data_IF_562334519318
#
_entry.id   IF_562334519318
#
_cell.length_a   1.000
_cell.length_b   1.000
_cell.length_c   1.000
_cell.angle_alpha   90.00
_cell.angle_beta   90.00
_cell.angle_gamma   90.00
#
_symmetry.space_group_name_H-M   'P 1'
#
loop_
_entity.id
_entity.type
_entity.pdbx_description
1 polymer ?
#
# COMPACT_ATOMS: atom_id res chain seq x y z
N UNK A 1 -38.38 65.59 0.40
CA UNK A 1 -38.04 64.08 -0.93
C UNK A 1 -38.29 62.80 0.14
N UNK A 2 -39.29 61.88 -0.03
CA UNK A 2 -39.41 60.79 0.64
C UNK A 2 -38.31 59.82 -0.06
N UNK A 3 -37.41 59.66 0.36
CA UNK A 3 -36.32 58.34 -0.33
C UNK A 3 -36.89 57.35 -0.12
N UNK A 4 -36.63 56.42 -1.32
CA UNK A 4 -37.14 55.13 -1.92
C UNK A 4 -36.60 53.98 -0.86
N UNK A 5 -36.37 54.13 0.45
CA UNK A 5 -35.19 53.12 0.97
C UNK A 5 -35.74 51.40 1.00
N UNK A 6 -36.76 51.52 0.69
CA UNK A 6 -38.01 50.23 0.56
C UNK A 6 -37.12 49.71 -0.50
N UNK A 7 -37.11 49.93 -1.92
CA UNK A 7 -36.86 49.27 -2.93
C UNK A 7 -35.48 49.01 -2.91
N UNK A 8 -34.27 49.65 -2.12
CA UNK A 8 -33.19 48.71 -2.10
C UNK A 8 -33.27 47.89 -0.81
N UNK A 9 -34.04 47.72 -0.23
CA UNK A 9 -34.23 46.56 1.05
C UNK A 9 -34.65 45.29 0.31
N UNK A 10 -35.79 45.50 -0.85
CA UNK A 10 -36.39 44.33 -2.09
C UNK A 10 -35.35 44.05 -2.78
N UNK A 11 -34.07 44.66 -3.09
CA UNK A 11 -33.24 44.56 -4.08
C UNK A 11 -32.29 43.89 -3.63
N UNK A 12 -31.62 44.04 -1.93
CA UNK A 12 -30.61 43.18 -1.74
C UNK A 12 -31.39 42.08 -1.17
N UNK A 13 -32.89 41.68 -1.22
CA UNK A 13 -33.48 40.53 -0.60
C UNK A 13 -33.65 39.87 -2.03
N UNK A 14 -34.13 39.96 -3.08
CA UNK A 14 -34.03 39.61 -4.09
C UNK A 14 -32.29 38.82 -4.30
N UNK A 15 -31.20 39.75 -4.03
CA UNK A 15 -29.86 39.45 -4.21
C UNK A 15 -29.28 38.38 -3.70
N UNK A 16 -29.77 38.47 -2.52
CA UNK A 16 -29.21 37.29 -1.22
C UNK A 16 -30.44 35.78 -1.52
N UNK A 17 -31.27 36.17 -2.27
CA UNK A 17 -32.58 34.87 -2.53
C UNK A 17 -31.62 33.88 -3.67
N UNK A 18 -30.98 34.94 -4.59
CA UNK A 18 -30.01 34.33 -5.88
C UNK A 18 -28.19 33.47 -5.37
N UNK A 19 -28.29 34.50 -4.60
CA UNK A 19 -26.95 34.47 -4.08
C UNK A 19 -26.45 33.26 -2.66
N UNK A 20 -27.30 32.85 -2.24
CA UNK A 20 -27.06 31.99 -1.12
C UNK A 20 -27.60 30.77 -1.43
N UNK A 21 -28.70 30.29 -2.43
CA UNK A 21 -28.67 29.16 -3.14
C UNK A 21 -27.61 28.77 -3.58
N UNK A 22 -26.96 29.45 -4.54
CA UNK A 22 -26.04 29.66 -5.81
C UNK A 22 -24.82 29.22 -5.04
N UNK A 23 -24.35 29.79 -3.61
CA UNK A 23 -23.21 29.69 -2.91
C UNK A 23 -23.74 27.85 -2.25
N UNK A 24 -24.03 27.62 -1.90
CA UNK A 24 -24.61 26.38 -1.65
C UNK A 24 -24.44 25.21 -2.47
N UNK A 25 -25.17 25.42 -3.74
CA UNK A 25 -25.21 24.76 -4.91
C UNK A 25 -23.67 24.70 -5.37
N UNK A 26 -22.99 25.85 -5.45
CA UNK A 26 -21.42 25.24 -5.54
C UNK A 26 -20.38 25.09 -4.57
N UNK A 27 -21.10 25.23 -3.42
CA UNK A 27 -19.72 24.18 -2.27
C UNK A 27 -20.42 23.10 -2.39
N UNK A 28 -21.39 22.70 -2.89
CA UNK A 28 -21.92 21.20 -3.18
C UNK A 28 -21.18 20.42 -4.01
N UNK A 29 -21.40 21.51 -5.40
CA UNK A 29 -20.49 20.78 -6.30
C UNK A 29 -19.26 20.62 -6.52
N UNK A 30 -18.60 22.34 -5.66
CA UNK A 30 -17.25 21.79 -5.26
C UNK A 30 -16.77 20.48 -4.51
N UNK A 31 -17.27 20.15 -3.53
CA UNK A 31 -17.11 18.56 -2.94
C UNK A 31 -17.34 17.48 -3.91
N UNK A 32 -18.46 17.43 -4.61
CA UNK A 32 -18.57 16.32 -5.48
C UNK A 32 -17.71 15.69 -6.19
N UNK A 33 -16.89 17.05 -7.24
CA UNK A 33 -16.58 17.41 -8.56
C UNK A 33 -14.73 16.78 -7.64
N UNK A 34 -14.55 17.29 -6.29
CA UNK A 34 -12.90 16.68 -6.56
C UNK A 34 -12.88 15.44 -5.98
N UNK A 35 -14.13 14.52 -5.55
CA UNK A 35 -14.34 13.03 -4.95
C UNK A 35 -13.46 12.13 -6.25
N UNK A 36 -14.04 12.69 -7.64
CA UNK A 36 -14.37 11.88 -8.97
C UNK A 36 -12.91 11.61 -10.04
N UNK A 37 -11.70 12.65 -9.27
CA UNK A 37 -10.64 12.73 -10.36
C UNK A 37 -9.26 12.21 -9.54
N UNK A 38 -8.94 11.35 -10.22
CA UNK A 38 -7.29 10.93 -9.41
C UNK A 38 -6.14 12.28 -9.08
N UNK A 39 -5.85 12.55 -8.08
CA UNK A 39 -4.73 13.52 -7.65
C UNK A 39 -3.88 13.02 -8.69
N UNK A 40 -2.87 14.00 -8.81
CA UNK A 40 -1.31 13.28 -9.34
C UNK A 40 -0.83 12.72 -8.52
N UNK A 41 -0.59 13.18 -7.60
CA UNK A 41 0.14 12.68 -6.10
C UNK A 41 -0.75 10.79 -6.34
N UNK A 42 0.61 10.24 -6.40
CA UNK A 42 0.32 8.66 -6.04
C UNK A 42 1.22 8.27 -5.25
N UNK A 43 1.39 8.10 -4.32
CA UNK A 43 2.62 8.04 -2.96
C UNK A 43 2.70 6.54 -3.15
N UNK A 44 3.97 5.63 -3.10
CA UNK A 44 4.56 4.42 -2.48
C UNK A 44 4.61 4.41 -1.35
N UNK A 45 3.68 3.56 0.10
CA UNK A 45 3.74 3.77 0.65
C UNK A 45 4.75 2.34 1.23
N UNK A 46 5.39 2.30 2.09
CA UNK A 46 6.35 1.28 2.17
C UNK A 46 6.54 0.98 3.65
N UNK A 47 5.97 -0.44 4.14
CA UNK A 47 6.14 -0.47 5.07
C UNK A 47 7.11 -2.02 5.47
N UNK A 48 8.13 -1.78 6.55
CA UNK A 48 9.39 -2.54 6.44
C UNK A 48 8.63 -4.10 8.05
N UNK A 49 9.42 -5.49 8.04
CA UNK A 49 9.53 -6.18 8.61
C UNK A 49 9.57 -5.72 10.31
N UNK A 50 9.62 -7.03 10.97
CA UNK A 50 10.20 -6.59 12.42
C UNK A 50 11.37 -6.70 12.82
N UNK A 51 11.65 -6.19 13.49
CA UNK A 51 13.00 -5.48 14.26
C UNK A 51 14.11 -4.22 13.10
N UNK A 52 13.10 -4.06 12.22
CA UNK A 52 13.94 -3.07 10.84
C UNK A 52 13.24 -1.71 11.37
N UNK A 53 14.54 -0.84 11.34
CA UNK A 53 13.91 0.12 11.50
C UNK A 53 13.33 1.20 10.31
N UNK A 54 13.07 2.40 10.05
CA UNK A 54 12.85 3.18 9.33
C UNK A 54 13.76 2.75 7.54
N UNK A 55 15.13 2.71 8.25
CA UNK A 55 15.98 2.51 7.11
C UNK A 55 16.19 1.43 6.61
N UNK A 56 15.70 0.24 7.02
CA UNK A 56 15.61 -1.07 6.26
C UNK A 56 15.15 -0.86 4.84
N UNK A 57 14.28 -0.05 3.85
CA UNK A 57 14.43 0.45 2.70
C UNK A 57 15.47 1.38 2.13
N UNK A 58 16.20 1.54 2.78
CA UNK A 58 17.11 3.06 2.15
C UNK A 58 18.40 2.42 1.16
N UNK A 59 18.47 0.69 1.12
CA UNK A 59 19.26 0.60 0.38
C UNK A 59 18.57 0.24 -0.88
N UNK A 60 16.84 -0.26 -0.54
CA UNK A 60 16.11 -0.91 -1.89
C UNK A 60 15.84 0.73 -2.49
N UNK A 61 15.61 1.48 -1.59
CA UNK A 61 15.23 2.91 -2.81
C UNK A 61 16.43 3.91 -3.23
N UNK A 62 17.85 3.77 -2.97
CA UNK A 62 18.64 3.84 -3.29
C UNK A 62 19.09 3.07 -4.79
N UNK A 63 18.77 1.84 -4.78
CA UNK A 63 18.48 0.98 -6.12
C UNK A 63 17.74 1.56 -6.86
N UNK A 64 16.88 1.65 -6.63
CA UNK A 64 15.29 2.46 -7.14
C UNK A 64 15.69 3.94 -8.00
N UNK A 65 16.37 4.39 -6.92
CA UNK A 65 16.58 5.57 -7.79
C UNK A 65 17.73 5.80 -8.73
N UNK A 66 18.45 4.77 -8.69
CA UNK A 66 19.53 4.65 -9.93
C UNK A 66 18.93 3.80 -11.13
N UNK A 67 17.80 2.94 -10.89
CA UNK A 67 17.36 2.33 -11.80
C UNK A 67 16.06 3.02 -12.32
N UNK A 68 15.29 4.10 -11.81
CA UNK A 68 14.20 4.55 -12.51
C UNK A 68 14.41 5.80 -12.84
N UNK A 69 14.15 6.59 -13.84
CA UNK A 69 14.30 7.26 -14.50
C UNK A 69 13.83 8.92 -13.98
N UNK A 70 12.93 8.72 -13.14
CA UNK A 70 11.94 10.06 -12.43
C UNK A 70 12.44 9.80 -11.21
N UNK A 71 12.91 11.00 -10.19
CA UNK A 71 13.56 11.46 -9.13
C UNK A 71 12.30 11.18 -8.15
N UNK A 72 12.64 10.05 -7.35
CA UNK A 72 11.36 9.69 -6.49
C UNK A 72 12.21 10.49 -4.53
N UNK A 73 11.14 11.42 -4.33
CA UNK A 73 11.36 11.91 -3.05
C UNK A 73 11.08 10.83 -2.36
N UNK A 74 11.63 11.00 -0.67
CA UNK A 74 11.29 9.96 0.36
C UNK A 74 10.96 11.03 1.37
N UNK A 75 9.65 10.27 2.00
CA UNK A 75 9.44 10.62 3.57
C UNK A 75 9.54 9.50 4.28
N UNK A 76 9.82 9.56 5.37
CA UNK A 76 10.13 8.39 6.62
C UNK A 76 9.00 8.98 7.88
N UNK A 77 8.42 8.25 7.65
CA UNK A 77 7.48 8.51 9.42
C UNK A 77 7.59 7.41 10.07
N UNK A 78 7.92 7.91 11.19
CA UNK A 78 7.85 7.23 12.45
C UNK A 78 6.62 6.98 13.15
N UNK A 79 6.07 6.41 13.58
CA UNK A 79 5.01 5.80 14.65
C UNK A 79 5.06 5.41 16.04
N UNK A 80 5.27 6.27 17.03
CA UNK A 80 5.20 6.15 18.31
C UNK A 80 4.27 5.17 19.19
N UNK A 81 4.61 4.26 20.60
CA UNK A 81 3.78 3.13 21.15
C UNK A 81 2.34 4.10 21.77
N UNK A 82 2.82 5.48 21.85
CA UNK A 82 1.62 6.23 22.68
C UNK A 82 0.90 6.97 21.15
N UNK A 83 1.13 6.26 19.77
CA UNK A 83 0.67 6.68 18.13
C UNK A 83 1.05 7.90 17.47
N UNK A 84 2.00 9.06 18.39
CA UNK A 84 2.42 9.95 17.89
C UNK A 84 3.56 9.65 16.91
N UNK A 85 3.14 10.61 15.83
CA UNK A 85 3.64 10.42 14.47
C UNK A 85 4.82 11.68 14.49
N UNK A 86 5.94 10.84 13.78
CA UNK A 86 7.22 12.14 13.17
C UNK A 86 7.26 11.56 11.93
N UNK A 87 8.02 12.76 11.45
CA UNK A 87 8.77 12.79 10.26
C UNK A 87 10.13 13.25 9.82
N UNK A 88 10.35 12.65 8.75
CA UNK A 88 12.30 12.58 8.58
C UNK A 88 12.26 12.78 7.04
N UNK A 89 12.57 14.05 6.44
CA UNK A 89 12.59 14.33 5.12
C UNK A 89 11.76 14.74 4.16
N UNK A 90 11.30 15.05 2.78
CA UNK A 90 9.95 15.45 2.88
C UNK A 90 9.58 14.88 1.38
N UNK A 91 8.40 15.20 0.74
CA UNK A 91 8.09 15.19 -0.50
C UNK A 91 8.44 16.28 -1.73
N UNK A 92 8.98 16.56 -2.29
CA UNK A 92 9.22 17.45 -3.29
C UNK A 92 8.08 17.83 -3.88
N UNK A 93 7.70 19.24 -3.98
CA UNK A 93 6.76 19.75 -5.69
C UNK A 93 7.12 19.17 -6.55
N UNK A 94 6.04 18.85 -6.82
CA UNK A 94 5.90 18.66 -8.70
C UNK A 94 6.60 16.77 -8.76
N UNK A 95 6.64 16.34 -7.50
CA UNK A 95 7.19 14.83 -7.80
C UNK A 95 5.44 14.49 -7.53
N UNK A 96 4.91 13.41 -8.72
CA UNK A 96 3.59 13.17 -8.00
C UNK A 96 3.61 11.23 -7.67
N UNK A 97 5.36 10.93 -7.39
CA UNK A 97 5.68 9.24 -7.19
C UNK A 97 6.19 9.18 -5.96
N UNK A 98 6.08 10.14 -5.01
CA UNK A 98 6.86 10.24 -3.51
C UNK A 98 6.94 8.64 -3.16
N UNK A 99 7.90 8.23 -2.23
CA UNK A 99 7.70 7.22 -1.62
C UNK A 99 7.82 7.60 0.10
N UNK A 100 6.64 7.36 0.48
CA UNK A 100 7.11 7.25 1.75
C UNK A 100 7.14 6.05 2.94
N UNK A 101 8.13 6.06 3.71
CA UNK A 101 8.28 4.61 4.50
C UNK A 101 7.33 5.03 6.06
N UNK A 102 7.07 3.78 6.29
CA UNK A 102 6.12 3.92 7.77
C UNK A 102 7.02 2.94 8.42
N UNK A 103 7.51 3.23 9.53
CA UNK A 103 7.76 2.70 10.92
C UNK A 103 7.18 2.86 12.01
N UNK A 104 7.50 1.92 12.50
CA UNK A 104 6.79 2.10 13.75
C UNK A 104 7.73 1.73 14.84
N UNK A 105 7.77 2.37 16.49
CA UNK A 105 8.70 2.36 17.55
C UNK A 105 8.68 1.28 18.18
N UNK A 106 7.43 0.55 18.50
CA UNK A 106 7.57 -1.14 18.48
C UNK A 106 7.39 -2.14 17.08
N UNK A 107 8.06 -2.19 17.01
CA UNK A 107 8.88 -2.92 15.47
C UNK A 107 8.92 -4.35 16.16
N UNK A 108 8.47 -5.01 16.88
CA UNK A 108 8.40 -6.57 17.13
C UNK A 108 7.38 -7.70 16.39
N UNK A 109 8.52 -8.63 16.57
CA UNK A 109 6.96 -9.59 15.67
C UNK A 109 5.75 -10.08 16.81
N UNK A 110 5.11 -10.52 15.60
CA UNK A 110 4.08 -11.40 16.75
C UNK A 110 2.53 -11.30 16.61
N UNK A 111 1.68 -11.91 16.72
CA UNK A 111 0.70 -11.76 16.46
C UNK A 111 -0.50 -10.23 16.87
N UNK A 112 -0.16 -9.96 18.29
CA UNK A 112 -0.51 -8.79 19.08
C UNK A 112 0.10 -7.39 18.48
N UNK A 113 1.90 -7.87 18.43
CA UNK A 113 2.31 -6.78 17.62
C UNK A 113 2.32 -5.79 15.96
N UNK A 114 1.49 -7.05 15.20
CA UNK A 114 1.62 -6.91 13.95
C UNK A 114 0.00 -6.14 14.26
N UNK A 115 -1.03 -6.78 15.03
CA UNK A 115 -2.11 -6.09 15.13
C UNK A 115 -2.05 -4.65 15.28
N UNK A 116 -1.28 -4.36 17.04
CA UNK A 116 -1.26 -3.10 16.83
C UNK A 116 -0.55 -2.19 15.85
N UNK A 117 0.38 -2.70 15.03
CA UNK A 117 0.89 -1.76 14.14
C UNK A 117 -0.07 -1.39 12.87
N UNK A 118 -0.69 -2.20 12.68
CA UNK A 118 -1.98 -2.25 11.63
C UNK A 118 -2.60 -0.79 12.03
N UNK A 119 -3.08 -0.92 13.59
CA UNK A 119 -4.01 -0.03 13.97
C UNK A 119 -3.00 1.52 13.70
N UNK A 120 -1.55 1.56 14.40
CA UNK A 120 -0.87 2.57 14.14
C UNK A 120 -0.53 2.98 12.69
N UNK A 121 -0.76 2.37 11.89
CA UNK A 121 -0.88 2.60 10.52
C UNK A 121 -1.84 3.12 9.80
N UNK A 122 -2.87 3.44 10.57
CA UNK A 122 -4.17 3.62 9.94
C UNK A 122 -3.96 4.86 10.50
N UNK A 123 -3.40 5.40 11.65
CA UNK A 123 -3.53 6.60 12.21
C UNK A 123 -1.97 7.57 11.57
N UNK A 124 -1.14 7.05 10.87
CA UNK A 124 -0.28 7.71 9.86
C UNK A 124 -0.68 7.44 8.61
N UNK A 125 -1.66 7.00 8.16
CA UNK A 125 -2.26 6.67 6.89
C UNK A 125 -3.22 7.90 6.87
N UNK A 126 -4.17 8.25 8.12
CA UNK A 126 -4.96 9.51 8.10
C UNK A 126 -4.45 10.72 8.00
N UNK A 127 -3.18 10.66 8.94
CA UNK A 127 -2.37 12.04 9.18
C UNK A 127 -1.56 12.49 7.25
N UNK A 128 -1.11 11.19 7.38
CA UNK A 128 -0.67 11.82 5.57
C UNK A 128 -1.72 12.09 4.51
N UNK A 129 -2.67 11.34 4.55
CA UNK A 129 -3.95 12.02 3.84
C UNK A 129 -4.56 13.68 3.88
N UNK A 130 -4.55 13.70 5.52
CA UNK A 130 -5.14 14.99 5.83
C UNK A 130 -3.96 16.01 5.56
N UNK A 131 -2.71 14.98 5.22
CA UNK A 131 -1.69 16.42 5.26
C UNK A 131 -1.28 16.67 3.40
N UNK A 132 -0.92 15.51 2.51
CA UNK A 132 -1.30 15.74 1.48
C UNK A 132 -1.99 15.26 0.41
N UNK A 133 -3.12 15.07 0.78
CA UNK A 133 -4.59 15.53 -0.05
C UNK A 133 -4.36 14.47 -1.18
N UNK A 134 -3.87 12.95 -1.36
CA UNK A 134 -3.91 12.06 -2.41
C UNK A 134 -5.03 11.54 -1.84
N UNK A 135 -5.68 11.07 -2.93
CA UNK A 135 -6.70 10.27 -3.48
C UNK A 135 -6.69 8.57 -4.07
N UNK A 136 -5.55 8.34 -4.30
CA UNK A 136 -5.21 7.12 -4.49
C UNK A 136 -3.54 6.83 -3.96
N UNK A 137 -3.13 5.48 -3.89
CA UNK A 137 -1.77 5.10 -3.81
C UNK A 137 -1.25 3.55 -3.74
N UNK A 138 -0.26 3.42 -3.73
CA UNK A 138 0.29 1.81 -3.84
C UNK A 138 0.76 1.68 -2.70
N UNK A 139 1.39 0.14 -2.22
CA UNK A 139 1.66 -0.38 -1.21
C UNK A 139 2.97 -1.40 -1.65
N UNK A 140 3.90 -1.18 -0.54
CA UNK A 140 4.53 -2.05 -0.58
C UNK A 140 5.18 -2.77 0.84
N UNK A 141 4.84 -3.81 1.36
CA UNK A 141 5.04 -4.28 2.26
C UNK A 141 6.74 -5.62 2.16
N UNK A 142 7.41 -5.55 3.33
CA UNK A 142 8.45 -6.55 3.07
C UNK A 142 7.94 -7.14 4.72
N UNK A 143 8.41 -8.54 4.44
CA UNK A 143 8.29 -9.54 6.11
C UNK A 143 6.75 -8.96 6.34
N UNK A 144 6.64 -9.03 8.00
CA UNK A 144 5.37 -8.74 8.50
C UNK A 144 5.12 -7.11 8.09
N UNK A 145 5.63 -6.32 7.37
CA UNK A 145 5.03 -5.09 6.55
C UNK A 145 3.86 -5.51 5.71
N UNK A 146 3.56 -6.96 5.08
CA UNK A 146 2.88 -7.13 4.13
C UNK A 146 1.72 -7.92 5.55
N UNK A 147 1.74 -8.21 6.31
CA UNK A 147 0.88 -8.47 7.23
C UNK A 147 -0.13 -7.52 7.74
N UNK A 148 0.72 -6.43 8.06
CA UNK A 148 0.29 -5.16 8.48
C UNK A 148 -0.25 -3.90 7.87
N UNK A 149 0.05 -3.95 6.44
CA UNK A 149 -0.90 -4.06 5.32
C UNK A 149 -1.78 -4.41 5.35
N UNK A 150 -2.42 -5.86 4.67
CA UNK A 150 -3.46 -6.85 4.56
C UNK A 150 -4.56 -6.16 6.13
N UNK A 151 -3.98 -6.54 7.00
CA UNK A 151 -4.83 -6.26 8.11
C UNK A 151 -5.07 -4.93 8.31
N UNK A 152 -4.32 -4.06 7.78
CA UNK A 152 -4.82 -2.14 7.67
C UNK A 152 -6.13 -2.48 6.58
N UNK A 153 -5.89 -2.72 5.73
CA UNK A 153 -6.75 -3.00 4.13
C UNK A 153 -8.13 -3.22 4.50
N UNK A 154 -8.22 -4.25 5.66
CA UNK A 154 -9.32 -5.40 5.82
C UNK A 154 -10.14 -4.52 7.28
N UNK A 155 -9.33 -3.84 7.91
CA UNK A 155 -9.76 -3.38 9.52
C UNK A 155 -10.00 -2.30 9.76
N UNK A 156 -8.80 -1.64 9.25
CA UNK A 156 -9.17 0.13 9.02
C UNK A 156 -9.11 0.99 7.94
N UNK A 157 -9.17 0.47 6.71
CA UNK A 157 -9.51 1.49 5.53
C UNK A 157 -10.19 2.00 4.90
N UNK A 158 -11.33 1.35 5.51
CA UNK A 158 -12.69 1.82 5.29
C UNK A 158 -13.05 3.30 5.97
N UNK A 159 -12.10 3.73 6.94
CA UNK A 159 -12.44 4.71 7.58
C UNK A 159 -12.14 6.00 6.60
N UNK A 160 -11.12 5.50 5.81
CA UNK A 160 -10.86 6.15 4.82
C UNK A 160 -11.48 6.91 3.14
N UNK A 161 -12.56 6.56 3.43
CA UNK A 161 -13.96 6.52 2.11
C UNK A 161 -13.08 6.81 0.88
N UNK A 162 -12.65 8.24 0.77
CA UNK A 162 -11.99 9.19 -0.35
C UNK A 162 -11.02 8.72 -0.84
N UNK A 163 -10.09 7.58 -0.59
CA UNK A 163 -8.87 7.30 -1.07
C UNK A 163 -8.91 5.76 -0.91
N UNK A 164 -8.07 5.58 -2.34
CA UNK A 164 -7.83 4.16 -2.83
C UNK A 164 -6.80 3.98 -3.14
N UNK A 165 -6.66 2.11 -2.95
CA UNK A 165 -5.21 1.93 -2.76
C UNK A 165 -5.47 0.84 -4.47
N UNK A 166 -4.48 1.36 -5.28
CA UNK A 166 -4.12 1.23 -6.33
C UNK A 166 -3.43 -0.54 -6.21
N UNK A 167 -2.59 -0.65 -6.31
CA UNK A 167 -1.80 -1.91 -6.00
C UNK A 167 -1.20 -2.09 -4.83
N UNK A 168 -1.22 -3.65 -4.38
CA UNK A 168 -0.36 -3.56 -3.02
C UNK A 168 0.92 -4.91 -3.56
N UNK A 169 1.98 -4.95 -3.46
CA UNK A 169 3.38 -5.78 -3.61
C UNK A 169 3.33 -6.24 -2.22
N UNK A 170 3.89 -7.50 -1.84
CA UNK A 170 4.20 -8.28 -0.60
C UNK A 170 5.35 -9.12 -0.18
N UNK A 171 6.38 -8.61 0.09
CA UNK A 171 7.77 -9.38 0.07
C UNK A 171 8.53 -10.14 0.70
N UNK A 172 8.05 -11.67 0.45
CA UNK A 172 8.24 -12.49 1.65
C UNK A 172 7.60 -12.47 3.00
N UNK A 173 6.27 -12.15 2.76
CA UNK A 173 5.25 -11.65 3.84
C UNK A 173 4.64 -13.23 4.53
N UNK A 174 5.14 -13.75 5.65
CA UNK A 174 4.54 -15.12 6.56
C UNK A 174 3.50 -14.75 6.49
N UNK A 175 2.17 -15.35 5.35
CA UNK A 175 0.71 -15.31 5.71
C UNK A 175 0.53 -16.12 7.25
N UNK A 176 1.42 -17.52 7.19
CA UNK A 176 1.14 -18.92 7.86
C UNK A 176 1.82 -18.13 9.20
N UNK A 177 3.05 -17.52 9.69
CA UNK A 177 4.06 -17.00 10.20
C UNK A 177 5.03 -17.98 10.17
N UNK A 178 6.08 -18.23 11.02
CA UNK A 178 6.84 -19.35 11.05
C UNK A 178 6.07 -20.93 10.60
N UNK A 179 5.03 -21.04 10.77
CA UNK A 179 4.42 -22.27 10.19
C UNK A 179 4.58 -22.69 8.56
N UNK A 180 5.39 -24.08 8.29
CA UNK A 180 5.57 -24.09 7.07
C UNK A 180 4.02 -25.02 6.64
N UNK A 181 3.17 -25.61 7.23
CA UNK A 181 2.09 -26.13 7.36
C UNK A 181 0.85 -25.74 6.36
N UNK A 182 1.05 -26.49 5.22
CA UNK A 182 -0.09 -26.13 4.09
C UNK A 182 -2.05 -26.03 5.02
N UNK A 183 -1.77 -27.04 5.97
CA UNK A 183 -3.39 -27.09 6.48
C UNK A 183 -3.58 -26.20 7.67
N UNK A 184 -2.47 -26.70 8.92
CA UNK A 184 -2.41 -26.13 10.02
C UNK A 184 -2.49 -24.13 9.92
N UNK A 185 -3.69 -23.83 10.07
CA UNK A 185 -3.71 -21.88 10.12
C UNK A 185 -3.42 -21.21 11.18
N UNK A 186 -2.37 -20.29 11.35
CA UNK A 186 -2.22 -19.59 12.60
C UNK A 186 -3.20 -18.49 13.05
N UNK A 187 -2.88 -17.88 14.20
CA UNK A 187 -4.08 -16.85 14.35
C UNK A 187 -4.53 -15.69 13.53
N UNK A 188 -3.08 -15.14 12.67
CA UNK A 188 -3.12 -14.31 11.81
C UNK A 188 -3.53 -14.25 10.66
N UNK A 189 -3.05 -16.11 10.12
CA UNK A 189 -4.25 -16.23 8.94
C UNK A 189 -5.72 -16.37 8.96
N UNK A 190 -5.60 -16.95 10.24
CA UNK A 190 -7.35 -17.16 10.00
C UNK A 190 -8.45 -15.59 10.02
N UNK A 191 -7.54 -14.66 10.96
CA UNK A 191 -7.63 -13.57 11.21
C UNK A 191 -8.11 -12.93 9.79
N UNK A 192 -6.82 -12.64 8.92
CA UNK A 192 -6.64 -12.16 7.39
C UNK A 192 -7.98 -13.01 6.92
N UNK A 193 -7.95 -14.34 7.13
CA UNK A 193 -9.11 -14.84 6.22
C UNK A 193 -10.58 -15.06 6.29
N UNK A 194 -10.97 -14.52 7.73
CA UNK A 194 -12.24 -13.79 8.43
C UNK A 194 -12.07 -12.29 7.84
N UNK A 195 -11.09 -11.45 8.00
CA UNK A 195 -11.21 -9.74 6.93
C UNK A 195 -11.92 -9.70 5.22
N UNK A 196 -11.30 -10.91 4.73
CA UNK A 196 -10.84 -10.55 3.64
C UNK A 196 -12.11 -10.12 2.68
N UNK A 197 -12.79 -10.14 3.13
CA UNK A 197 -14.09 -9.81 1.87
C UNK A 197 -14.27 -8.04 2.49
N UNK A 198 -13.64 -7.29 3.06
CA UNK A 198 -13.28 -6.02 3.38
C UNK A 198 -12.07 -5.28 2.66
N UNK A 199 -11.52 -6.49 2.08
CA UNK A 199 -10.34 -5.79 0.95
C UNK A 199 -10.89 -5.27 -0.49
N UNK A 200 -10.37 -4.18 -0.58
CA UNK A 200 -10.51 -3.30 -2.18
C UNK A 200 -11.03 -3.86 -2.80
N UNK A 201 -11.96 -3.82 -3.78
CA UNK A 201 -12.37 -4.86 -4.87
C UNK A 201 -11.51 -5.11 -5.85
N UNK A 202 -11.34 -3.41 -6.78
CA UNK A 202 -10.24 -2.85 -7.39
C UNK A 202 -8.83 -2.85 -7.49
N UNK A 203 -8.44 -3.58 -6.17
CA UNK A 203 -7.06 -3.33 -5.52
C UNK A 203 -5.80 -4.77 -6.33
N UNK A 204 -5.02 -4.41 -7.02
CA UNK A 204 -4.63 -5.45 -7.83
C UNK A 204 -2.93 -5.94 -6.80
N UNK A 205 -3.03 -7.32 -6.33
CA UNK A 205 -2.14 -7.79 -5.67
C UNK A 205 -0.68 -8.47 -6.33
N UNK A 206 0.27 -8.37 -5.92
CA UNK A 206 1.78 -8.94 -6.25
C UNK A 206 2.63 -9.58 -5.16
N UNK A 207 2.30 -10.91 -5.02
CA UNK A 207 2.61 -11.89 -3.36
C UNK A 207 4.44 -12.10 -4.18
N UNK A 208 5.26 -12.04 -3.66
CA UNK A 208 6.50 -12.25 -3.81
C UNK A 208 7.04 -13.19 -3.20
N UNK A 209 7.36 -14.61 -3.44
CA UNK A 209 8.34 -15.70 -2.19
C UNK A 209 9.32 -15.40 -2.94
N UNK A 210 10.67 -15.19 -1.61
CA UNK A 210 11.89 -15.77 -1.90
C UNK A 210 12.36 -16.95 -1.65
N UNK A 211 12.56 -17.76 -2.65
CA UNK A 211 13.55 -18.72 -2.21
C UNK A 211 15.32 -19.09 -2.30
N UNK A 212 15.65 -19.10 -0.70
CA UNK A 212 17.20 -19.77 -1.14
C UNK A 212 17.51 -21.54 -1.42
N UNK A 213 16.67 -21.86 -0.78
CA UNK A 213 16.60 -23.31 -0.84
C UNK A 213 15.53 -24.00 -1.65
N UNK A 214 14.58 -23.22 -2.22
CA UNK A 214 13.28 -24.00 -3.11
C UNK A 214 12.23 -24.06 -1.88
N UNK A 215 12.11 -24.11 -0.42
CA UNK A 215 11.45 -24.19 0.52
C UNK A 215 11.35 -22.81 1.37
N UNK A 216 12.62 -21.70 1.53
CA UNK A 216 12.55 -20.85 2.41
C UNK A 216 13.38 -19.64 1.78
N UNK A 217 12.98 -18.55 2.61
CA UNK A 217 14.09 -17.78 2.05
C UNK A 217 15.02 -17.69 3.76
N UNK A 218 15.46 -18.60 4.53
CA UNK A 218 15.97 -19.04 5.25
C UNK A 218 15.65 -18.69 6.45
N UNK A 219 14.38 -17.46 6.69
CA UNK A 219 13.43 -17.57 7.48
C UNK A 219 12.06 -17.66 8.19
N UNK A 220 11.51 -17.46 6.60
CA UNK A 220 10.21 -17.90 6.48
C UNK A 220 9.93 -19.35 5.54
N UNK A 221 8.64 -19.97 5.91
CA UNK A 221 8.81 -20.77 4.68
C UNK A 221 8.11 -20.68 3.69
N UNK A 222 8.33 -20.90 2.53
CA UNK A 222 7.73 -20.90 1.26
C UNK A 222 6.10 -21.12 0.86
N UNK A 223 6.14 -22.15 1.73
CA UNK A 223 4.35 -22.32 2.39
C UNK A 223 3.53 -21.40 2.73
N UNK A 224 4.25 -20.66 3.47
CA UNK A 224 3.67 -19.32 4.78
C UNK A 224 3.38 -18.37 4.09
N UNK A 225 4.29 -17.88 2.91
CA UNK A 225 4.17 -16.78 1.91
C UNK A 225 3.42 -17.18 1.02
N UNK A 226 2.90 -18.47 0.77
CA UNK A 226 2.04 -19.32 -0.29
C UNK A 226 0.34 -18.83 -0.10
N UNK A 227 0.10 -18.58 1.87
CA UNK A 227 -0.93 -18.92 1.80
C UNK A 227 -1.57 -17.72 1.94
N UNK A 228 -0.76 -16.25 1.17
CA UNK A 228 -1.76 -15.36 0.86
C UNK A 228 -2.81 -15.39 -0.10
N UNK A 229 -2.77 -16.52 -0.93
CA UNK A 229 -3.67 -17.05 -2.03
C UNK A 229 -4.94 -17.17 -1.53
N UNK A 230 -5.04 -17.32 -0.32
CA UNK A 230 -6.43 -17.70 0.71
C UNK A 230 -7.22 -16.52 1.03
N UNK A 231 -6.27 -15.50 1.46
CA UNK A 231 -6.59 -13.91 1.34
C UNK A 231 -7.21 -13.36 0.11
N UNK A 232 -6.18 -13.42 -0.90
CA UNK A 232 -6.54 -12.56 -1.80
C UNK A 232 -7.22 -12.49 -3.20
N UNK A 233 -7.07 -14.71 -3.51
CA UNK A 233 -8.26 -14.87 -4.65
C UNK A 233 -9.41 -14.45 -3.79
N UNK A 234 -9.67 -14.44 -5.36
CA UNK A 234 -11.63 -14.29 -5.32
C UNK A 234 -12.23 -12.51 -4.35
N UNK A 235 -10.96 -11.87 -3.79
CA UNK A 235 -11.23 -11.09 -2.80
C UNK A 235 -11.09 -9.73 -3.90
N UNK A 236 -10.00 -9.60 -4.59
CA UNK A 236 -9.00 -8.44 -5.28
C UNK A 236 -9.24 -8.97 -7.02
N UNK A 237 -9.28 -7.90 -7.17
CA UNK A 237 -9.46 -7.75 -8.67
C UNK A 237 -8.41 -8.75 -9.59
N UNK A 238 -7.12 -8.78 -9.11
CA UNK A 238 -5.82 -9.05 -9.88
C UNK A 238 -4.98 -9.63 -8.73
N UNK A 239 -4.56 -11.05 -8.19
CA UNK A 239 -3.96 -11.73 -7.70
C UNK A 239 -3.13 -12.54 -8.07
N UNK A 240 -1.38 -12.02 -8.12
CA UNK A 240 0.05 -12.51 -9.04
C UNK A 240 1.12 -13.10 -7.78
N UNK A 241 1.18 -14.15 -7.92
CA UNK A 241 2.35 -14.79 -6.89
C UNK A 241 3.54 -14.97 -7.86
N UNK A 242 4.66 -14.28 -7.54
CA UNK A 242 6.24 -14.76 -8.40
C UNK A 242 6.86 -14.85 -7.02
N UNK A 243 7.48 -16.32 -7.61
CA UNK A 243 8.80 -16.89 -7.20
C UNK A 243 9.86 -16.22 -7.73
N UNK A 244 10.88 -15.70 -6.58
CA UNK A 244 12.21 -15.35 -7.15
C UNK A 244 13.26 -16.03 -6.44
N UNK A 245 14.17 -17.25 -7.25
CA UNK A 245 14.94 -18.21 -7.05
C UNK A 245 16.55 -17.45 -7.18
N UNK A 246 17.47 -18.15 -6.22
CA UNK A 246 19.06 -17.73 -6.66
C UNK A 246 19.87 -16.92 -5.39
N UNK A 247 21.39 -16.96 -5.46
CA UNK A 247 22.13 -16.38 -4.72
C UNK A 247 21.40 -15.14 -4.61
N UNK A 248 21.43 -14.36 -3.37
CA UNK A 248 20.85 -13.05 -2.54
C UNK A 248 19.19 -13.02 -2.64
N UNK A 249 18.97 -14.10 -2.36
CA UNK A 249 17.25 -14.23 -1.62
C UNK A 249 17.09 -15.04 -0.22
N UNK A 250 17.82 -14.18 0.29
CA UNK A 250 17.71 -14.50 2.34
C UNK A 250 16.80 -13.12 2.44
N UNK A 251 16.05 -13.86 3.73
CA UNK A 251 15.12 -12.74 3.74
C UNK A 251 15.51 -11.45 4.08
N UNK A 252 16.52 -11.36 4.74
CA UNK A 252 17.30 -9.87 4.58
C UNK A 252 17.74 -9.04 3.55
N UNK A 253 17.68 -9.77 2.28
CA UNK A 253 18.52 -9.19 0.81
C UNK A 253 17.22 -9.25 0.06
N UNK A 254 16.28 -9.89 -0.09
CA UNK A 254 14.84 -9.26 -0.79
C UNK A 254 14.92 -8.30 -0.90
N UNK A 255 14.73 -7.25 -0.23
CA UNK A 255 14.62 -5.82 -0.90
C UNK A 255 15.26 -5.24 -1.56
N UNK A 256 16.96 -5.82 -1.54
CA UNK A 256 17.94 -5.31 -2.37
C UNK A 256 18.20 -6.13 -3.69
N UNK A 257 17.61 -7.06 -3.68
CA UNK A 257 17.94 -8.45 -5.13
C UNK A 257 17.00 -7.29 -6.33
N UNK A 258 18.39 -7.47 -7.62
CA UNK A 258 17.82 -6.80 -8.27
C UNK A 258 16.78 -7.08 -9.38
N UNK A 259 16.33 -8.62 -9.07
CA UNK A 259 14.91 -9.14 -9.69
C UNK A 259 13.42 -8.53 -8.44
N UNK A 260 13.85 -7.72 -7.66
CA UNK A 260 13.20 -7.08 -6.47
C UNK A 260 12.89 -6.00 -6.93
N UNK A 261 13.90 -5.27 -7.53
CA UNK A 261 13.97 -3.81 -7.87
C UNK A 261 12.89 -3.91 -9.51
N UNK A 262 13.52 -4.81 -10.10
CA UNK A 262 12.92 -4.84 -11.17
C UNK A 262 11.17 -4.79 -11.24
N UNK A 263 10.87 -6.19 -10.13
CA UNK A 263 9.86 -6.42 -10.30
C UNK A 263 8.87 -5.09 -9.39
N UNK A 264 9.73 -4.37 -8.55
CA UNK A 264 9.22 -2.85 -7.87
C UNK A 264 8.83 -2.07 -9.14
N UNK A 265 9.87 -2.01 -10.11
CA UNK A 265 9.47 -0.82 -11.30
C UNK A 265 8.94 -1.54 -11.78
N UNK A 266 8.48 -2.92 -12.55
CA UNK A 266 7.62 -3.48 -13.18
C UNK A 266 5.71 -2.90 -13.09
N UNK A 267 5.52 -3.44 -11.78
CA UNK A 267 4.61 -3.95 -11.19
C UNK A 267 3.85 -2.79 -10.30
N UNK A 268 4.73 -2.38 -9.44
CA UNK A 268 4.52 -1.48 -8.66
C UNK A 268 4.04 0.16 -9.45
N UNK A 269 5.85 0.61 -9.75
CA UNK A 269 5.69 1.94 -10.53
C UNK A 269 5.34 2.13 -11.67
N UNK A 270 4.90 0.98 -12.33
CA UNK A 270 4.27 0.72 -13.61
C UNK A 270 5.14 1.59 -14.93
N UNK A 271 6.94 1.19 -14.75
CA UNK A 271 7.11 1.91 -15.15
C UNK A 271 7.54 1.27 -17.11
N UNK A 272 8.10 1.92 -17.74
CA UNK A 272 7.78 1.02 -18.89
C UNK A 272 9.58 0.42 -19.14
N UNK A 273 9.06 -0.89 -19.14
CA UNK A 273 10.83 -0.93 -19.00
C UNK A 273 10.98 -2.00 -20.54
N UNK A 274 12.46 -1.28 -20.97
CA UNK A 274 12.90 -2.15 -22.29
C UNK A 274 12.57 -3.48 -22.37
N UNK A 275 12.15 -4.35 -23.51
CA UNK A 275 11.76 -5.14 -24.13
C UNK A 275 12.58 -6.42 -23.50
N UNK A 276 14.28 -6.09 -23.70
CA UNK A 276 15.38 -6.92 -23.33
C UNK A 276 15.22 -7.15 -21.36
N UNK A 277 14.71 -6.14 -20.99
CA UNK A 277 14.50 -6.20 -19.51
C UNK A 277 13.24 -7.30 -19.10
N UNK A 278 12.08 -6.79 -19.81
CA UNK A 278 11.09 -7.64 -19.79
C UNK A 278 10.98 -8.91 -20.09
N UNK A 279 11.87 -9.10 -20.58
CA UNK A 279 12.30 -10.80 -21.50
C UNK A 279 13.27 -11.61 -19.99
N UNK A 280 14.04 -10.61 -19.57
CA UNK A 280 14.79 -11.35 -18.92
C UNK A 280 13.69 -11.43 -17.60
N UNK A 281 13.05 -11.06 -16.99
CA UNK A 281 11.60 -10.72 -15.98
C UNK A 281 10.89 -12.50 -16.28
N UNK A 282 11.00 -13.09 -17.57
CA UNK A 282 10.54 -13.78 -18.36
C UNK A 282 11.31 -15.60 -17.69
N UNK A 283 12.45 -15.46 -17.56
CA UNK A 283 13.39 -16.42 -17.82
C UNK A 283 13.30 -16.87 -16.59
N UNK A 284 13.36 -16.11 -15.59
CA UNK A 284 13.93 -16.48 -13.95
C UNK A 284 12.94 -16.18 -12.96
N UNK A 285 11.63 -16.07 -13.96
CA UNK A 285 10.16 -16.05 -13.26
C UNK A 285 9.25 -17.21 -13.23
N UNK A 286 9.04 -18.12 -11.88
CA UNK A 286 7.90 -18.96 -12.47
C UNK A 286 6.06 -18.39 -11.91
N UNK A 287 5.59 -17.56 -12.43
CA UNK A 287 4.54 -17.15 -12.75
C UNK A 287 3.26 -18.36 -12.27
N UNK A 288 2.69 -18.27 -11.26
CA UNK A 288 1.83 -19.23 -11.22
C UNK A 288 0.20 -18.49 -11.10
N UNK A 289 -0.09 -18.56 -12.30
CA UNK A 289 -1.75 -18.12 -12.25
C UNK A 289 -2.61 -19.06 -12.13
N UNK A 290 -3.13 -19.22 -10.29
CA UNK A 290 -3.85 -20.30 -9.80
C UNK A 290 -4.94 -19.92 -10.51
N UNK A 291 -5.24 -19.66 -11.42
CA UNK A 291 -7.04 -20.07 -11.85
C UNK A 291 -7.60 -21.36 -11.38
N UNK A 292 -8.49 -20.81 -10.68
CA UNK A 292 -9.21 -21.82 -9.49
C UNK A 292 -9.69 -22.86 -10.37
N UNK A 293 -9.19 -23.98 -11.16
CA UNK A 293 -9.63 -25.42 -11.03
C UNK A 293 -8.76 -26.79 -10.94
N UNK A 294 -9.55 -27.47 -10.47
CA UNK A 294 -8.89 -29.36 -10.38
C UNK A 294 -7.71 -29.64 -9.38
N UNK A 295 -7.56 -30.30 -8.45
CA UNK A 295 -6.57 -31.02 -8.21
C UNK A 295 -6.41 -31.34 -6.55
N UNK A 296 -7.53 -31.69 -6.01
CA UNK A 296 -7.23 -32.38 -5.02
C UNK A 296 -6.19 -33.63 -4.77
N UNK A 297 -5.34 -34.60 -4.33
CA UNK A 297 -5.42 -35.85 -3.32
C UNK A 297 -6.22 -35.83 -2.56
#
# INVERSE_FOLDING_TARGET
MRHNWWRWLLGIGLILVVFIPSLAWMQHRVTHYKSNYKTPLNPTIMVPGSSASQNRFDALISELRKETKVGHSVLKVKVATNGQVSYTGSIRRGDNQPFIVIAFENNQDGYTNINKQAQWLNIAFKDLVKTYHFNHFSALGHSNGGLILSLFLEKYFSETKHVNIDRLMTIATPYNMESDSTTTRTAILKELIAGREQLPKKLTVYSVAGTENYSSDGTVPANSVNQGKYVFQNQVAHYTQITVTGDNTTHSDLPQNKQIVLLIRQYLLQEELPAKERANNRSGIVRRSITGEAGLP
#
